data_IF_806938290789
#
_entry.id   IF_806938290789
#
_cell.length_a   1.000
_cell.length_b   1.000
_cell.length_c   1.000
_cell.angle_alpha   90.00
_cell.angle_beta   90.00
_cell.angle_gamma   90.00
#
_symmetry.space_group_name_H-M   'P 1'
#
loop_
_entity.id
_entity.type
_entity.pdbx_description
1 polymer ?
#
# COMPACT_ATOMS: atom_id res chain seq x y z
N UNK A 1 25.14 13.91 -3.61
CA UNK A 1 24.12 13.34 -4.27
C UNK A 1 22.99 13.86 -3.67
N UNK A 2 22.40 14.70 -4.98
CA UNK A 2 21.10 15.08 -4.76
C UNK A 2 19.86 14.52 -4.23
N UNK A 3 18.67 14.78 -2.82
CA UNK A 3 18.27 13.85 -2.72
C UNK A 3 16.45 14.61 -3.26
N UNK A 4 16.79 15.49 -3.68
CA UNK A 4 15.60 16.25 -4.55
C UNK A 4 14.96 15.21 -5.55
N UNK A 5 14.85 14.16 -6.02
CA UNK A 5 14.73 13.23 -6.84
C UNK A 5 14.47 12.07 -6.18
N UNK A 6 15.41 11.31 -5.08
CA UNK A 6 15.24 10.15 -4.63
C UNK A 6 14.28 10.08 -3.81
N UNK A 7 13.75 10.74 -2.95
CA UNK A 7 12.46 10.89 -2.01
C UNK A 7 10.89 10.32 -2.49
N UNK A 8 11.00 11.76 -3.51
CA UNK A 8 9.66 11.27 -4.30
C UNK A 8 9.85 10.22 -5.09
N UNK A 9 10.88 9.63 -5.41
CA UNK A 9 10.60 8.16 -6.59
C UNK A 9 10.30 7.19 -5.55
N UNK A 10 11.35 7.50 -4.33
CA UNK A 10 11.19 5.72 -3.55
C UNK A 10 9.67 6.01 -2.33
N UNK A 11 9.44 7.02 -2.36
CA UNK A 11 7.72 7.64 -1.43
C UNK A 11 6.67 6.96 -2.97
N UNK A 12 7.44 7.24 -4.72
CA UNK A 12 6.05 6.90 -5.41
C UNK A 12 6.16 5.11 -5.40
N UNK A 13 7.23 4.44 -5.55
CA UNK A 13 7.61 3.27 -5.16
C UNK A 13 6.89 2.45 -4.47
N UNK A 14 6.85 2.89 -3.37
CA UNK A 14 6.05 2.51 -1.86
C UNK A 14 5.11 2.23 -2.12
N UNK A 15 4.66 3.44 -2.98
CA UNK A 15 2.74 3.56 -2.97
C UNK A 15 2.65 2.37 -3.72
N UNK A 16 3.09 2.46 -5.17
CA UNK A 16 3.19 1.05 -6.08
C UNK A 16 2.83 -0.29 -5.38
N UNK A 17 4.33 -0.52 -4.65
CA UNK A 17 4.06 -1.60 -3.79
C UNK A 17 3.24 -2.40 -2.97
N UNK A 18 2.82 -1.27 -2.36
CA UNK A 18 1.82 -1.23 -1.01
C UNK A 18 0.16 -1.19 -2.03
N UNK A 19 -0.03 -1.01 -2.63
CA UNK A 19 -1.18 -1.26 -3.58
C UNK A 19 -1.23 -2.42 -4.47
N UNK A 20 -0.25 -2.88 -4.82
CA UNK A 20 0.51 -4.07 -5.51
C UNK A 20 0.16 -5.09 -4.11
N UNK A 21 0.35 -5.07 -3.21
CA UNK A 21 0.04 -6.01 -1.65
C UNK A 21 -1.41 -6.23 -1.89
N UNK A 22 -2.12 -5.32 -1.64
CA UNK A 22 -3.49 -4.82 -1.62
C UNK A 22 -3.99 -6.04 -2.46
N UNK A 23 -3.49 -5.80 -3.26
CA UNK A 23 -4.80 -6.64 -4.71
C UNK A 23 -4.44 -8.03 -4.56
N UNK A 24 -3.01 -8.37 -4.22
CA UNK A 24 -2.43 -9.70 -3.87
C UNK A 24 -3.21 -10.52 -3.30
N UNK A 25 -3.44 -9.67 -1.62
CA UNK A 25 -4.12 -10.43 -0.26
C UNK A 25 -5.47 -10.61 -1.16
N UNK A 26 -5.98 -9.56 -1.48
CA UNK A 26 -7.55 -9.65 -1.91
C UNK A 26 -8.24 -11.12 -2.91
N UNK A 27 -7.08 -11.42 -3.55
CA UNK A 27 -7.26 -12.74 -4.34
C UNK A 27 -7.06 -13.68 -3.20
N UNK A 28 -6.70 -13.84 -2.52
CA UNK A 28 -6.57 -14.33 -0.67
C UNK A 28 -7.43 -14.67 -0.23
N UNK A 29 -8.37 -13.37 -0.35
CA UNK A 29 -9.35 -13.32 0.66
C UNK A 29 -10.90 -13.17 -0.32
N UNK A 30 -10.57 -13.28 -1.46
CA UNK A 30 -11.99 -13.83 -2.05
C UNK A 30 -11.93 -15.26 -3.31
N UNK A 31 -10.43 -15.28 -3.11
CA UNK A 31 -10.82 -17.01 -4.12
C UNK A 31 -10.01 -18.37 -3.27
N UNK A 32 -9.48 -18.18 -1.65
CA UNK A 32 -8.96 -18.74 -1.27
C UNK A 32 -9.61 -20.66 -0.78
N UNK A 33 -9.43 -21.40 -1.68
CA UNK A 33 -9.61 -22.51 -1.10
C UNK A 33 -8.95 -23.72 0.02
N UNK A 34 -9.17 -23.56 1.09
CA UNK A 34 -8.83 -24.23 2.15
C UNK A 34 -7.69 -23.64 3.00
N UNK A 35 -7.80 -23.59 4.36
CA UNK A 35 -6.84 -23.64 5.37
C UNK A 35 -6.11 -22.82 5.87
N UNK A 36 -5.32 -22.53 7.07
CA UNK A 36 -4.55 -21.78 7.62
C UNK A 36 -3.63 -21.32 6.75
N UNK A 37 -2.76 -21.49 5.77
CA UNK A 37 -1.66 -21.18 4.84
C UNK A 37 -2.35 -19.90 4.11
N UNK A 38 -3.75 -20.08 3.42
CA UNK A 38 -4.48 -18.68 2.71
C UNK A 38 -4.98 -17.59 4.04
N UNK A 39 -5.18 -17.57 5.07
CA UNK A 39 -5.58 -17.11 5.91
C UNK A 39 -3.98 -16.16 6.85
N UNK A 40 -3.01 -17.33 6.53
CA UNK A 40 -2.16 -16.19 7.09
C UNK A 40 -1.34 -15.64 6.00
N UNK A 41 -1.31 -15.91 4.98
CA UNK A 41 -0.78 -15.12 3.54
C UNK A 41 -1.59 -14.16 3.63
N UNK A 42 -2.86 -13.87 4.06
CA UNK A 42 -3.79 -12.22 4.07
C UNK A 42 -3.08 -11.38 4.62
N UNK A 43 -3.18 -12.02 6.17
CA UNK A 43 -2.38 -11.15 7.22
C UNK A 43 -1.17 -10.38 6.71
N UNK A 44 -0.31 -11.43 6.50
CA UNK A 44 0.93 -10.98 5.33
C UNK A 44 1.03 -9.85 5.00
N UNK A 45 0.10 -9.98 3.74
CA UNK A 45 -0.20 -9.36 2.63
C UNK A 45 -1.01 -8.12 3.14
N UNK A 46 -1.69 -8.17 3.80
CA UNK A 46 -2.49 -6.56 5.13
C UNK A 46 -1.09 -5.73 5.28
N UNK A 47 -0.60 -6.91 6.09
CA UNK A 47 0.33 -5.68 7.01
C UNK A 47 1.38 -5.22 6.38
N UNK A 48 2.19 -5.73 5.19
CA UNK A 48 2.75 -5.35 4.17
C UNK A 48 2.39 -4.26 3.48
N UNK A 49 0.70 -4.00 3.07
CA UNK A 49 0.42 -2.96 2.26
C UNK A 49 0.55 -1.83 3.49
N UNK A 50 0.43 -2.25 4.19
CA UNK A 50 0.13 -0.85 5.36
C UNK A 50 1.69 -0.37 5.77
N UNK A 51 2.56 -1.15 5.87
CA UNK A 51 3.75 -1.20 5.86
C UNK A 51 4.58 -0.34 5.04
N UNK A 52 4.24 -0.53 4.05
CA UNK A 52 4.86 0.42 2.72
C UNK A 52 4.00 1.85 2.17
N UNK A 53 2.53 1.67 2.89
CA UNK A 53 1.40 2.98 2.88
C UNK A 53 2.35 3.55 3.89
N UNK A 54 2.73 3.55 5.11
CA UNK A 54 3.60 4.10 5.90
C UNK A 54 5.00 4.89 5.69
N UNK A 55 5.51 4.05 5.51
CA UNK A 55 6.77 4.35 4.67
C UNK A 55 6.90 5.29 3.55
N UNK A 56 5.14 5.12 2.70
CA UNK A 56 5.20 6.24 1.73
C UNK A 56 5.08 7.66 2.41
N UNK A 57 4.15 7.74 3.33
CA UNK A 57 3.70 8.56 4.07
C UNK A 57 5.03 8.98 4.82
N UNK A 58 5.81 8.75 5.40
CA UNK A 58 6.82 9.08 6.40
C UNK A 58 8.13 9.76 4.95
N UNK A 59 8.32 9.27 3.89
CA UNK A 59 8.82 9.58 2.65
C UNK A 59 8.53 10.84 2.04
N UNK A 60 7.16 11.14 1.96
CA UNK A 60 6.67 12.25 1.40
C UNK A 60 6.83 13.16 2.60
N UNK A 61 6.79 12.97 3.72
CA UNK A 61 6.74 13.84 4.55
C UNK A 61 8.07 14.59 5.19
N UNK A 62 8.96 14.08 4.88
CA UNK A 62 10.21 13.94 4.96
C UNK A 62 11.17 15.02 3.94
N UNK A 63 9.89 14.99 2.43
CA UNK A 63 10.24 15.72 1.39
C UNK A 63 9.62 16.96 1.41
N UNK A 64 9.72 17.82 1.94
CA UNK A 64 8.69 19.16 2.18
C UNK A 64 8.49 19.90 1.60
N UNK A 65 9.53 20.01 0.05
CA UNK A 65 9.80 20.83 -0.89
C UNK A 65 10.37 20.27 -1.89
N UNK A 66 9.48 19.11 -2.56
CA UNK A 66 9.48 18.32 -4.45
C UNK A 66 9.18 19.42 -4.85
N UNK A 67 10.19 18.96 -5.48
CA UNK A 67 9.97 20.01 -6.92
C UNK A 67 9.24 19.12 -8.24
N UNK A 68 8.26 17.73 -7.93
CA UNK A 68 7.78 17.02 -8.39
C UNK A 68 6.41 16.86 -8.14
N UNK A 69 5.54 17.85 -8.18
CA UNK A 69 4.32 18.21 -7.32
C UNK A 69 3.44 16.98 -8.14
N UNK A 70 3.61 16.77 -9.41
CA UNK A 70 2.67 15.70 -10.21
C UNK A 70 2.92 14.01 -9.88
N UNK A 71 4.15 13.63 -9.11
CA UNK A 71 4.80 12.57 -8.82
C UNK A 71 4.11 12.82 -6.74
N UNK A 72 4.33 13.50 -6.58
CA UNK A 72 4.03 13.94 -5.09
C UNK A 72 1.74 13.71 -5.22
N UNK A 73 1.34 14.02 -6.16
CA UNK A 73 0.00 14.05 -6.20
C UNK A 73 -0.26 12.17 -6.74
N UNK A 74 -0.12 12.28 -7.60
CA UNK A 74 -0.20 10.30 -7.77
C UNK A 74 -0.04 9.66 -6.86
N UNK A 75 0.78 9.74 -5.78
CA UNK A 75 1.56 9.17 -4.87
C UNK A 75 0.62 9.13 -3.39
N UNK A 76 0.29 10.48 -3.48
CA UNK A 76 -0.82 10.66 -2.66
C UNK A 76 -1.83 10.00 -3.07
N UNK A 77 -2.93 9.57 -4.29
CA UNK A 77 -3.85 9.05 -4.54
C UNK A 77 -3.59 7.71 -4.66
N UNK A 78 -2.23 6.99 -4.81
CA UNK A 78 -2.35 5.59 -4.80
C UNK A 78 -1.56 4.85 -3.15
N UNK A 79 -1.72 6.20 -2.22
CA UNK A 79 -2.08 6.06 -0.67
C UNK A 79 -3.54 6.20 -0.44
N UNK A 80 -4.10 6.98 -0.48
CA UNK A 80 -5.63 7.08 -0.16
C UNK A 80 -6.05 5.90 -0.88
N UNK A 81 -5.95 5.54 -2.29
CA UNK A 81 -6.52 4.30 -2.94
C UNK A 81 -6.01 3.20 -1.97
N UNK A 82 -4.66 3.23 -1.79
CA UNK A 82 -4.36 1.61 -1.27
C UNK A 82 -5.32 1.69 0.54
N UNK A 83 -5.28 2.40 1.08
CA UNK A 83 -5.81 2.53 2.51
C UNK A 83 -7.20 1.90 2.92
N UNK A 84 -8.06 2.84 1.72
CA UNK A 84 -9.29 2.79 1.79
C UNK A 84 -9.58 1.39 1.12
N UNK A 85 -8.83 0.51 -0.02
CA UNK A 85 -9.11 -0.68 -0.51
C UNK A 85 -8.27 -1.96 0.13
N UNK A 86 -7.36 -1.14 0.92
CA UNK A 86 -6.60 -2.75 2.33
C UNK A 86 -7.85 -2.63 3.54
N UNK A 87 -8.62 -1.91 3.93
CA UNK A 87 -9.33 -1.33 4.97
C UNK A 87 -10.94 -1.68 4.47
N UNK A 88 -11.01 -2.01 2.91
CA UNK A 88 -12.73 -2.56 2.74
C UNK A 88 -12.21 -3.59 2.87
N UNK A 89 -11.43 -4.69 2.11
CA UNK A 89 -11.19 -6.08 1.99
C UNK A 89 -11.19 -6.41 3.75
N UNK A 90 -10.42 -6.25 4.38
CA UNK A 90 -10.17 -6.60 5.94
C UNK A 90 -11.57 -6.52 6.24
N UNK A 91 -12.34 -5.33 6.24
CA UNK A 91 -13.89 -5.38 6.67
C UNK A 91 -14.83 -6.48 5.90
N UNK A 92 -14.69 -6.44 4.67
CA UNK A 92 -15.13 -7.63 3.74
C UNK A 92 -14.70 -9.39 3.98
N UNK A 93 -13.67 -9.58 4.44
CA UNK A 93 -13.57 -10.37 4.60
C UNK A 93 -13.73 -10.85 6.37
N UNK A 94 -13.66 -10.09 7.95
CA UNK A 94 -14.41 -10.09 8.78
C UNK A 94 -16.04 -10.24 8.46
N UNK A 95 -16.52 -9.37 7.73
CA UNK A 95 -18.19 -9.92 7.78
C UNK A 95 -18.32 -10.96 6.99
N UNK A 96 -17.39 -12.16 6.88
CA UNK A 96 -17.90 -13.22 6.16
C UNK A 96 -18.25 -13.65 4.72
N UNK A 97 -17.59 -11.98 3.94
CA UNK A 97 -17.46 -12.54 2.44
C UNK A 97 -16.46 -13.76 2.30
#
# INVERSE_FOLDING_TARGET
>A
MRRDGFLPVSSFLLAIIGFVFSMMFQSMAYWGPGGEFTWTGFWIGAFFSYLCCLLAIIFMLINKKSNHPILVTISILLIIGTLLWTTFIIIAWQSGM
#
